data_IF_597774617853
#
_entry.id   IF_597774617853
#
_cell.length_a   1.000
_cell.length_b   1.000
_cell.length_c   1.000
_cell.angle_alpha   90.00
_cell.angle_beta   90.00
_cell.angle_gamma   90.00
#
_symmetry.space_group_name_H-M   'P 1'
#
loop_
_entity.id
_entity.type
_entity.pdbx_description
1 polymer ?
#
# COMPACT_ATOMS: atom_id res chain seq x y z
N UNK A 1 0.11 -0.36 -0.82
CA UNK A 1 1.07 -0.88 -1.24
C UNK A 1 1.50 0.69 -1.36
N UNK A 2 2.89 0.41 -0.86
CA UNK A 2 3.51 2.12 -1.21
C UNK A 2 5.82 1.60 -1.80
N UNK A 3 5.97 2.48 -2.30
CA UNK A 3 7.26 2.23 -2.99
C UNK A 3 7.58 3.48 -2.46
N UNK A 4 7.24 4.63 -2.57
CA UNK A 4 7.70 6.02 -1.80
C UNK A 4 8.47 5.74 -0.30
N UNK A 5 7.65 5.24 0.95
CA UNK A 5 7.85 5.62 2.35
C UNK A 5 8.00 4.12 2.50
N UNK A 6 8.29 3.99 3.71
CA UNK A 6 8.29 2.49 4.54
C UNK A 6 6.90 2.67 5.29
N UNK A 7 6.52 1.31 5.33
CA UNK A 7 5.79 0.50 6.09
C UNK A 7 5.33 1.65 7.48
N UNK A 8 6.30 1.42 8.15
CA UNK A 8 5.89 2.71 9.25
C UNK A 8 5.87 4.33 9.16
N UNK A 9 6.49 4.72 8.60
CA UNK A 9 6.17 5.94 7.95
C UNK A 9 4.79 6.15 6.93
N UNK A 10 4.51 5.39 7.16
CA UNK A 10 2.95 5.64 6.54
C UNK A 10 1.78 5.26 7.09
N UNK A 11 2.53 4.55 7.95
CA UNK A 11 1.64 3.63 9.23
C UNK A 11 1.17 5.15 10.52
N UNK A 12 2.46 5.94 10.84
CA UNK A 12 2.24 7.17 11.35
C UNK A 12 1.33 8.17 10.83
N UNK A 13 1.17 8.39 9.62
CA UNK A 13 0.68 9.91 8.65
C UNK A 13 -1.29 8.66 9.22
N UNK A 14 -1.40 7.58 8.92
CA UNK A 14 -2.92 6.95 9.11
C UNK A 14 -2.95 7.20 10.45
N UNK A 15 -2.03 6.72 11.64
CA UNK A 15 -2.23 7.18 13.41
C UNK A 15 -2.69 8.98 13.54
N UNK A 16 -1.31 9.64 13.01
CA UNK A 16 -1.24 10.93 12.56
C UNK A 16 -3.16 11.38 12.49
N UNK A 17 -3.59 10.79 11.32
CA UNK A 17 -4.67 11.82 10.73
C UNK A 17 -5.97 10.80 11.36
N UNK A 18 -5.95 9.94 11.73
CA UNK A 18 -7.45 8.82 12.73
C UNK A 18 -7.19 9.00 14.25
N UNK A 19 -6.01 9.86 14.61
CA UNK A 19 -6.19 10.21 16.20
C UNK A 19 -5.89 11.44 16.45
N UNK A 20 -6.26 12.01 15.62
CA UNK A 20 -5.66 14.01 15.20
C UNK A 20 -4.93 13.99 16.22
N UNK A 21 -3.36 13.96 15.95
CA UNK A 21 -2.11 13.84 17.05
C UNK A 21 -0.86 14.14 15.77
N UNK A 22 -0.35 15.28 15.71
CA UNK A 22 0.83 15.87 14.78
C UNK A 22 1.36 14.38 14.56
N UNK A 23 1.78 14.13 13.03
CA UNK A 23 2.26 12.83 12.69
C UNK A 23 4.10 12.91 13.40
N UNK A 24 4.73 13.65 13.83
CA UNK A 24 6.16 14.34 14.64
C UNK A 24 5.96 13.52 16.37
N UNK A 25 4.70 13.63 16.67
CA UNK A 25 4.08 13.33 18.15
C UNK A 25 3.79 11.66 18.22
N UNK A 26 3.29 10.69 17.00
CA UNK A 26 2.39 9.87 17.02
C UNK A 26 3.37 8.56 18.08
N UNK A 27 4.68 8.77 17.80
CA UNK A 27 5.47 7.61 18.45
C UNK A 27 5.64 7.83 20.29
N UNK A 28 5.59 9.27 20.30
CA UNK A 28 5.90 9.64 21.87
C UNK A 28 4.24 9.81 22.50
N UNK A 29 3.55 9.79 21.91
CA UNK A 29 1.83 9.59 22.55
C UNK A 29 1.08 8.05 22.15
N UNK A 30 2.12 7.15 21.97
CA UNK A 30 1.51 5.71 21.13
C UNK A 30 0.50 5.58 22.06
N UNK A 31 0.53 5.44 23.72
CA UNK A 31 -0.55 4.78 24.45
C UNK A 31 -1.78 5.74 23.87
N UNK A 32 -2.19 6.71 23.74
CA UNK A 32 -3.65 7.62 23.25
C UNK A 32 -3.60 7.41 21.64
N UNK A 33 -2.62 6.67 20.94
CA UNK A 33 -3.06 5.90 19.52
C UNK A 33 -3.58 4.76 19.66
N UNK A 34 -3.43 3.98 20.86
CA UNK A 34 -3.58 2.63 20.82
C UNK A 34 -5.64 2.51 21.78
N UNK A 35 -5.37 3.44 22.62
CA UNK A 35 -6.22 3.55 23.54
C UNK A 35 -7.74 4.49 22.46
N UNK A 36 -7.29 5.05 20.85
CA UNK A 36 -8.29 5.61 20.45
C UNK A 36 -8.36 4.41 19.16
N UNK A 37 -7.94 3.34 19.22
CA UNK A 37 -8.35 2.24 18.65
C UNK A 37 -8.98 1.17 19.30
N UNK A 38 -8.96 1.01 20.41
CA UNK A 38 -9.71 -0.03 20.90
C UNK A 38 -11.03 0.35 21.49
N UNK A 39 -11.16 2.06 21.45
CA UNK A 39 -12.61 2.54 21.59
C UNK A 39 -13.51 2.67 20.13
N UNK A 40 -12.67 2.96 19.67
CA UNK A 40 -13.54 3.17 18.19
C UNK A 40 -13.27 1.83 17.47
N UNK A 41 -14.67 1.88 16.15
CA UNK A 41 -14.60 1.01 15.28
C UNK A 41 -13.85 1.34 13.63
N UNK A 42 -12.97 0.16 14.25
CA UNK A 42 -11.98 1.02 12.44
C UNK A 42 -11.96 -0.78 11.61
N UNK A 43 -11.20 -0.55 10.56
CA UNK A 43 -11.67 -1.46 9.90
C UNK A 43 -10.06 -2.63 9.77
N UNK A 44 -9.97 -3.55 8.81
CA UNK A 44 -8.45 -3.94 8.86
C UNK A 44 -7.61 -3.23 7.84
N UNK A 45 -6.10 -2.83 8.10
CA UNK A 45 -5.21 -2.44 7.02
C UNK A 45 -4.53 -3.07 7.20
N UNK A 46 -3.60 -3.13 6.10
CA UNK A 46 -2.18 -3.66 5.70
C UNK A 46 -1.54 -2.92 4.58
N UNK A 47 -0.35 -2.82 4.99
CA UNK A 47 0.90 -1.68 4.45
C UNK A 47 2.36 -2.56 4.31
N UNK A 48 2.63 -2.41 2.61
CA UNK A 48 3.19 -3.21 2.27
C UNK A 48 4.41 -2.27 1.61
N UNK A 49 5.63 -2.14 1.98
CA UNK A 49 6.51 -1.27 1.47
C UNK A 49 7.06 -2.40 0.16
N UNK A 50 7.83 -1.69 -0.79
CA UNK A 50 8.41 -2.17 -1.74
C UNK A 50 9.96 -1.06 -2.14
N UNK A 51 10.69 -1.30 -2.41
CA UNK A 51 12.20 -0.69 -3.04
C UNK A 51 11.45 -0.23 -4.15
N UNK A 52 12.03 1.53 -4.73
CA UNK A 52 11.31 1.70 -5.73
C UNK A 52 11.90 1.00 -6.96
N UNK A 53 11.22 0.51 -7.99
CA UNK A 53 11.48 -0.48 -9.38
C UNK A 53 11.82 -1.83 -9.01
N UNK A 54 11.20 -2.38 -7.94
CA UNK A 54 11.59 -3.56 -7.43
C UNK A 54 10.21 -5.05 -7.27
N UNK A 55 8.99 -4.11 -7.20
CA UNK A 55 7.88 -4.63 -7.38
C UNK A 55 6.92 -4.62 -8.87
N UNK A 56 6.39 -5.42 -9.03
CA UNK A 56 5.67 -5.53 -10.18
C UNK A 56 4.16 -5.54 -10.09
N UNK A 57 3.71 -5.58 -11.11
CA UNK A 57 1.51 -5.65 -11.15
C UNK A 57 1.78 -7.40 -10.33
N UNK A 58 2.79 -8.48 -10.98
CA UNK A 58 2.67 -10.03 -10.47
C UNK A 58 3.07 -10.22 -9.06
N UNK A 59 3.96 -9.55 -8.39
CA UNK A 59 4.44 -9.45 -7.45
C UNK A 59 3.26 -8.76 -6.17
N UNK A 60 2.38 -8.14 -6.58
CA UNK A 60 1.11 -7.47 -6.09
C UNK A 60 0.06 -8.48 -6.14
N UNK A 61 -0.27 -9.14 -7.01
CA UNK A 61 -0.89 -10.34 -7.15
C UNK A 61 -0.35 -11.35 -6.56
N UNK A 62 0.69 -11.77 -6.42
CA UNK A 62 1.22 -12.87 -5.08
C UNK A 62 0.89 -12.73 -3.85
N UNK A 63 1.10 -11.40 -3.77
CA UNK A 63 0.59 -10.73 -2.39
C UNK A 63 -0.37 -10.77 -1.78
N UNK A 64 -1.75 -10.14 -3.19
CA UNK A 64 -2.94 -10.44 -2.63
C UNK A 64 -3.33 -11.82 -2.54
N UNK A 65 -3.47 -12.94 -3.13
CA UNK A 65 -3.37 -14.22 -3.12
C UNK A 65 -3.16 -14.89 -1.56
N UNK A 66 -1.58 -14.01 -1.21
CA UNK A 66 -1.26 -15.18 0.27
C UNK A 66 -1.90 -14.06 1.30
N UNK A 67 -2.47 -12.84 1.20
CA UNK A 67 -3.81 -12.30 1.89
C UNK A 67 -5.29 -12.99 1.95
N UNK A 68 -5.74 -13.29 0.91
CA UNK A 68 -6.63 -14.16 0.92
C UNK A 68 -6.64 -15.61 1.73
N UNK A 69 -5.19 -16.38 1.14
CA UNK A 69 -5.25 -17.49 2.05
C UNK A 69 -5.33 -16.93 3.36
N UNK A 70 -5.23 -15.73 4.08
CA UNK A 70 -4.76 -15.63 5.71
C UNK A 70 -6.60 -14.89 5.64
N UNK A 71 -7.35 -15.30 5.07
CA UNK A 71 -8.92 -14.53 5.55
C UNK A 71 -8.93 -12.90 5.67
N UNK A 72 -7.72 -12.24 4.65
CA UNK A 72 -8.09 -11.19 5.06
C UNK A 72 -8.77 -10.65 3.35
N UNK A 73 -9.55 -10.13 2.71
CA UNK A 73 -10.03 -10.01 1.66
C UNK A 73 -10.27 -8.33 1.82
N UNK A 74 -9.49 -7.46 1.06
CA UNK A 74 -9.44 -6.12 0.78
C UNK A 74 -10.06 -5.27 0.02
N UNK A 75 -11.04 -4.78 0.64
CA UNK A 75 -12.22 -4.22 -0.15
C UNK A 75 -11.38 -2.55 -1.23
N UNK A 76 -10.56 -2.29 -0.86
CA UNK A 76 -9.41 -1.13 -1.23
C UNK A 76 -8.21 -1.40 -1.78
N UNK A 77 -7.41 -1.65 -2.62
CA UNK A 77 -6.05 -1.30 -3.08
C UNK A 77 -5.51 0.02 -3.48
N UNK A 78 -4.95 0.36 -2.44
CA UNK A 78 -4.31 1.80 -2.88
C UNK A 78 -2.50 1.36 -3.10
N UNK A 79 -2.12 1.98 -4.10
CA UNK A 79 -0.73 1.58 -4.83
C UNK A 79 -0.06 3.20 -4.60
N UNK A 80 0.84 3.49 -4.20
CA UNK A 80 1.78 4.96 -3.76
C UNK A 80 3.23 4.41 -4.39
N UNK A 81 3.91 4.70 -5.31
CA UNK A 81 2.96 5.76 -6.34
C UNK A 81 3.24 4.18 -7.66
N UNK A 82 2.60 4.56 -8.78
CA UNK A 82 2.36 3.66 -9.10
C UNK A 82 3.38 3.63 -10.69
N UNK A 83 3.72 4.82 -10.85
CA UNK A 83 4.52 5.01 -11.94
C UNK A 83 6.01 4.78 -11.43
N UNK A 84 6.51 3.95 -10.37
CA UNK A 84 7.86 3.80 -9.49
C UNK A 84 7.71 2.29 -9.76
N UNK A 85 6.92 1.66 -10.13
CA UNK A 85 6.67 0.19 -10.17
C UNK A 85 7.74 -0.59 -11.06
N UNK A 86 7.65 -1.50 -11.08
CA UNK A 86 8.43 -2.59 -12.15
C UNK A 86 7.73 -3.00 -13.17
N UNK A 87 7.87 -2.38 -14.42
CA UNK A 87 7.16 -3.02 -15.40
C UNK A 87 7.21 -4.82 -15.77
N UNK A 88 6.53 -5.02 -16.26
CA UNK A 88 6.87 -6.95 -16.24
C UNK A 88 7.57 -6.98 -17.70
N UNK A 89 7.59 -6.16 -18.77
CA UNK A 89 8.47 -6.11 -19.84
C UNK A 89 9.24 -4.71 -19.88
N UNK A 90 10.27 -5.01 -20.53
CA UNK A 90 11.23 -4.10 -20.73
C UNK A 90 10.85 -3.40 -22.11
N UNK A 91 10.99 -1.97 -22.45
CA UNK A 91 11.03 -1.37 -23.93
C UNK A 91 12.16 -0.19 -23.82
N UNK A 92 12.20 -0.33 -24.98
CA UNK A 92 13.05 1.23 -25.19
C UNK A 92 12.58 2.58 -24.94
N UNK A 93 11.34 2.68 -24.45
CA UNK A 93 10.50 3.90 -24.23
C UNK A 93 10.34 3.52 -22.41
N UNK A 94 10.52 4.66 -21.41
CA UNK A 94 9.67 4.30 -20.66
C UNK A 94 8.15 4.73 -20.65
N UNK A 95 8.26 5.46 -21.16
CA UNK A 95 6.60 5.93 -21.84
C UNK A 95 5.85 4.59 -22.39
N UNK A 96 6.23 3.64 -22.43
CA UNK A 96 5.57 2.73 -22.83
C UNK A 96 5.79 1.25 -21.55
N UNK A 97 6.65 1.03 -20.70
CA UNK A 97 6.14 0.46 -19.67
C UNK A 97 5.69 1.28 -19.17
N UNK A 98 5.62 2.54 -18.75
CA UNK A 98 4.10 2.94 -17.61
C UNK A 98 3.18 2.81 -18.13
N UNK A 99 3.23 3.10 -19.85
CA UNK A 99 1.46 2.41 -20.35
C UNK A 99 1.08 1.26 -19.81
N UNK A 100 2.23 0.09 -19.88
CA UNK A 100 1.95 -1.10 -19.26
C UNK A 100 1.36 -1.37 -18.29
N UNK A 101 2.47 -0.91 -17.05
CA UNK A 101 2.16 -0.68 -15.73
C UNK A 101 0.88 -0.33 -15.74
N UNK A 102 0.42 0.64 -15.54
CA UNK A 102 -1.31 0.95 -16.09
C UNK A 102 -2.47 -0.15 -16.87
N UNK A 103 -2.22 -0.39 -17.75
CA UNK A 103 -3.06 -1.53 -18.31
C UNK A 103 -3.21 -2.75 -17.56
N UNK A 104 -1.82 -3.17 -16.94
CA UNK A 104 -1.85 -4.49 -16.16
C UNK A 104 -2.41 -3.91 -14.89
N UNK A 105 -2.76 -2.81 -14.04
CA UNK A 105 -3.13 -2.39 -12.77
C UNK A 105 -5.22 -2.33 -13.14
N UNK A 106 -5.03 -1.67 -14.27
CA UNK A 106 -6.36 -1.85 -14.18
C UNK A 106 -7.32 -3.25 -14.77
N UNK A 107 -6.31 -3.99 -16.02
CA UNK A 107 -6.56 -5.49 -15.69
C UNK A 107 -6.83 -6.19 -14.40
N UNK A 108 -5.94 -6.04 -13.50
CA UNK A 108 -6.11 -6.67 -12.34
C UNK A 108 -7.05 -6.45 -11.20
N UNK A 109 -7.54 -5.27 -11.48
CA UNK A 109 -9.13 -4.29 -10.96
C UNK A 109 -10.13 -5.04 -11.58
N UNK A 110 -10.10 -5.22 -12.47
CA UNK A 110 -11.58 -5.97 -13.58
C UNK A 110 -11.34 -7.43 -13.01
N UNK A 111 -9.98 -8.17 -12.67
CA UNK A 111 -10.48 -9.27 -12.22
C UNK A 111 -10.65 -10.20 -10.82
N UNK A 112 -10.23 -9.06 -10.12
CA UNK A 112 -10.63 -9.00 -8.58
C UNK A 112 -12.27 -8.35 -8.34
#
# INVERSE_FOLDING_TARGET
YTFELSENAVGWRYDSSLCNIPSNQVVERKEEVIEKYNDGEFGRLIIKSYPTGSASITTLRSHIEKLLLKAFVPHMIIIDYADIMRSTRKYDSMRHELKLIYEEIRNLAMEM
#
